data_IF_955596631840
#
_entry.id   IF_955596631840
#
_cell.length_a   1.000
_cell.length_b   1.000
_cell.length_c   1.000
_cell.angle_alpha   90.00
_cell.angle_beta   90.00
_cell.angle_gamma   90.00
#
_symmetry.space_group_name_H-M   'P 1'
#
loop_
_entity.id
_entity.type
_entity.pdbx_description
1 polymer ?
#
# COMPACT_ATOMS: atom_id res chain seq x y z
N UNK A 1 -0.84 -6.70 15.71
CA UNK A 1 -0.14 -6.52 14.04
C UNK A 1 0.27 -5.44 14.05
N UNK A 2 1.38 -5.18 13.34
CA UNK A 2 2.39 -4.17 13.17
C UNK A 2 3.06 -4.02 12.01
N UNK A 3 3.16 -2.96 10.90
CA UNK A 3 3.65 -2.65 10.22
C UNK A 3 5.35 -2.06 10.05
N UNK A 4 6.24 -2.15 9.61
CA UNK A 4 7.39 -1.72 9.83
C UNK A 4 7.78 -1.28 8.31
N UNK A 5 8.22 0.21 8.14
CA UNK A 5 8.09 1.13 7.09
C UNK A 5 9.88 1.08 7.00
N UNK A 6 10.75 0.61 5.53
CA UNK A 6 12.27 0.77 5.47
C UNK A 6 12.34 2.07 5.29
N UNK A 7 13.74 3.19 5.41
CA UNK A 7 13.54 3.93 4.88
C UNK A 7 13.72 4.30 3.54
N UNK A 8 14.01 3.59 2.77
CA UNK A 8 13.82 3.29 1.33
C UNK A 8 12.39 3.28 0.83
N UNK A 9 11.65 2.42 1.22
CA UNK A 9 10.50 2.79 1.02
C UNK A 9 9.65 4.25 0.90
N UNK A 10 10.43 4.41 2.42
CA UNK A 10 9.47 5.75 2.87
C UNK A 10 10.26 7.00 2.07
N UNK A 11 11.67 6.72 1.61
CA UNK A 11 12.05 7.97 0.71
C UNK A 11 10.92 7.46 -0.78
N UNK A 12 11.22 6.64 -1.67
CA UNK A 12 10.23 6.19 -2.41
C UNK A 12 9.29 7.37 -2.52
N UNK A 13 8.06 6.75 -1.28
CA UNK A 13 6.82 7.43 -1.04
C UNK A 13 7.02 9.10 -1.16
N UNK A 14 8.05 9.37 -0.72
CA UNK A 14 8.22 10.69 -0.42
C UNK A 14 8.76 11.64 -2.05
N UNK A 15 9.82 10.87 -2.29
CA UNK A 15 9.94 11.71 -3.91
C UNK A 15 8.32 11.42 -4.69
N UNK A 16 8.18 9.97 -4.92
CA UNK A 16 6.37 10.26 -5.17
C UNK A 16 6.05 11.06 -5.40
N UNK A 17 5.26 11.81 -4.43
CA UNK A 17 4.69 13.23 -3.56
C UNK A 17 5.18 14.61 -4.15
N UNK A 18 6.71 14.61 -4.23
CA UNK A 18 7.06 15.75 -4.73
C UNK A 18 7.19 15.98 -6.25
N UNK A 19 6.64 14.73 -7.24
CA UNK A 19 6.51 14.67 -8.78
C UNK A 19 5.08 14.40 -8.96
N UNK A 20 3.92 14.22 -8.17
CA UNK A 20 2.61 14.31 -8.95
C UNK A 20 2.20 15.34 -9.12
N UNK A 21 1.44 15.45 -9.68
CA UNK A 21 1.40 16.44 -10.64
C UNK A 21 -0.31 16.87 -10.85
N UNK A 22 -1.55 15.92 -10.48
CA UNK A 22 -2.13 15.77 -10.54
C UNK A 22 -3.65 15.09 -10.14
N UNK A 23 -3.12 13.48 -10.70
CA UNK A 23 -3.50 12.29 -9.94
C UNK A 23 -2.84 11.85 -9.04
N UNK A 24 -3.46 11.36 -8.14
CA UNK A 24 -3.21 10.34 -6.37
C UNK A 24 -2.50 9.33 -6.86
N UNK A 25 -1.41 9.28 -6.59
CA UNK A 25 -0.44 7.82 -7.26
C UNK A 25 -1.13 6.78 -5.85
N UNK A 26 -1.17 5.37 -7.15
CA UNK A 26 -1.02 4.61 -6.16
C UNK A 26 -0.01 3.38 -6.38
N UNK A 27 0.43 2.17 -6.14
CA UNK A 27 0.90 0.88 -6.15
C UNK A 27 0.97 0.20 -5.28
N UNK A 28 1.91 -0.38 -5.22
CA UNK A 28 1.97 -1.49 -4.48
C UNK A 28 3.06 -1.63 -3.33
N UNK A 29 3.06 -2.42 -2.16
CA UNK A 29 4.15 -2.74 -1.28
C UNK A 29 5.21 -3.94 -1.91
N UNK A 30 6.36 -4.09 -1.42
CA UNK A 30 7.04 -4.80 -2.10
C UNK A 30 7.74 -5.19 -0.62
N UNK A 31 7.97 -6.13 0.06
CA UNK A 31 8.48 -7.11 1.11
C UNK A 31 8.29 -8.27 1.66
N UNK A 32 8.04 -8.10 2.78
CA UNK A 32 7.53 -9.49 3.75
C UNK A 32 6.52 -9.46 4.98
N UNK A 33 6.45 -10.47 5.05
CA UNK A 33 5.48 -10.82 6.47
C UNK A 33 6.53 -11.42 7.32
N UNK A 34 6.41 -11.63 8.37
CA UNK A 34 7.07 -12.61 9.76
C UNK A 34 6.03 -12.55 10.83
N UNK A 35 5.08 -13.97 10.91
CA UNK A 35 4.13 -13.63 11.93
C UNK A 35 3.43 -12.39 11.45
N UNK A 36 2.99 -11.90 12.65
CA UNK A 36 1.79 -11.04 12.59
C UNK A 36 2.58 -9.37 12.50
N UNK A 37 3.83 -9.75 11.71
CA UNK A 37 4.20 -7.92 11.60
C UNK A 37 4.84 -8.15 9.94
N UNK A 38 4.75 -7.06 9.50
CA UNK A 38 5.07 -6.65 7.68
C UNK A 38 5.81 -5.83 7.66
N UNK A 39 6.58 -6.30 7.10
CA UNK A 39 7.98 -5.69 6.42
C UNK A 39 7.89 -4.56 5.05
N UNK A 40 7.68 -3.49 5.03
CA UNK A 40 7.45 -2.41 3.75
C UNK A 40 9.29 -2.47 3.49
N UNK A 41 9.56 -2.99 2.32
CA UNK A 41 11.08 -2.71 2.38
C UNK A 41 11.48 -2.18 0.96
N UNK A 42 10.27 -1.76 -0.11
CA UNK A 42 10.19 -0.84 -1.64
C UNK A 42 8.77 -0.91 -1.63
N UNK A 43 8.91 -0.14 -2.72
CA UNK A 43 7.72 0.57 -3.30
C UNK A 43 7.69 0.25 -4.90
N UNK A 44 6.61 -0.09 -5.76
CA UNK A 44 6.29 0.11 -7.42
C UNK A 44 5.36 0.87 -7.28
N UNK A 45 5.04 1.93 -7.98
CA UNK A 45 4.35 3.02 -8.54
C UNK A 45 3.28 2.48 -9.73
N UNK A 46 2.49 2.59 -9.64
CA UNK A 46 1.54 2.31 -10.26
C UNK A 46 1.08 3.58 -11.29
N UNK A 47 0.71 3.30 -12.22
CA UNK A 47 0.25 5.04 -13.63
C UNK A 47 -0.74 4.57 -13.34
N UNK A 48 -1.53 4.17 -13.72
CA UNK A 48 -3.39 4.07 -13.88
C UNK A 48 -4.00 3.42 -12.79
N UNK A 49 -3.92 3.38 -11.39
CA UNK A 49 -4.76 2.45 -10.52
C UNK A 49 -4.31 1.21 -10.32
N UNK A 50 -4.44 0.65 -9.32
CA UNK A 50 -3.48 -0.37 -8.47
C UNK A 50 -3.45 -1.49 -9.76
N UNK A 51 -3.78 -2.29 -10.08
CA UNK A 51 -3.71 -3.13 -11.87
C UNK A 51 -5.05 -3.24 -12.81
N UNK A 52 -4.86 -3.42 -13.70
CA UNK A 52 -6.11 -3.44 -15.04
C UNK A 52 -6.43 -4.90 -14.98
N UNK A 53 -6.41 -6.30 -13.82
CA UNK A 53 -6.87 -7.31 -14.07
C UNK A 53 -6.23 -8.21 -12.90
N UNK A 54 -6.74 -9.37 -12.19
CA UNK A 54 -6.13 -9.84 -11.60
C UNK A 54 -5.29 -11.31 -11.85
N UNK A 55 -5.42 -11.33 -13.20
CA UNK A 55 -4.37 -12.07 -13.63
C UNK A 55 -3.12 -11.16 -14.00
N UNK A 56 -3.22 -9.67 -14.33
CA UNK A 56 -1.69 -8.81 -14.12
C UNK A 56 -1.58 -8.61 -12.90
N UNK A 57 -2.31 -8.51 -11.91
CA UNK A 57 -2.09 -8.27 -10.77
C UNK A 57 -1.03 -10.07 -10.02
N UNK A 58 -1.29 -11.53 -10.31
CA UNK A 58 -0.44 -12.54 -10.37
C UNK A 58 0.40 -12.35 -11.27
N UNK A 59 0.55 -12.09 -12.38
CA UNK A 59 1.97 -11.49 -13.79
C UNK A 59 3.29 -10.80 -12.57
N UNK A 60 2.23 -10.06 -11.81
CA UNK A 60 3.16 -8.85 -11.64
C UNK A 60 3.92 -9.24 -10.38
N UNK A 61 3.18 -10.08 -9.34
CA UNK A 61 3.31 -11.05 -7.75
C UNK A 61 4.64 -11.64 -8.77
N UNK A 62 4.55 -12.39 -9.58
CA UNK A 62 5.79 -13.35 -9.94
C UNK A 62 6.34 -12.82 -10.16
N UNK A 63 7.09 -11.47 -11.12
CA UNK A 63 7.90 -11.08 -11.57
C UNK A 63 8.58 -10.18 -10.23
N UNK A 64 7.84 -10.14 -8.84
CA UNK A 64 8.46 -9.85 -7.78
C UNK A 64 8.95 -11.05 -6.58
N UNK A 65 8.97 -12.58 -7.25
CA UNK A 65 9.02 -13.14 -6.64
C UNK A 65 8.07 -13.85 -5.18
N UNK A 66 6.77 -13.30 -5.67
CA UNK A 66 5.53 -13.28 -4.53
C UNK A 66 5.46 -12.30 -3.10
N UNK A 67 6.70 -11.36 -3.87
CA UNK A 67 6.78 -10.14 -2.28
C UNK A 67 6.16 -9.25 -2.58
N UNK A 68 4.72 -9.37 -3.14
CA UNK A 68 3.82 -7.81 -3.44
C UNK A 68 2.73 -8.52 -2.04
N UNK A 69 3.13 -7.65 -1.08
CA UNK A 69 2.10 -7.90 0.00
C UNK A 69 1.22 -7.05 0.32
N UNK A 70 1.06 -5.89 -0.35
CA UNK A 70 -0.08 -5.05 -0.37
C UNK A 70 0.19 -4.08 -1.14
N UNK A 71 -0.61 -2.71 -0.86
CA UNK A 71 -1.46 -1.68 -1.80
C UNK A 71 -0.76 -0.14 -0.94
N UNK A 72 -0.56 1.13 -1.82
CA UNK A 72 -0.46 2.25 -1.21
C UNK A 72 -1.30 3.14 -2.06
N UNK A 73 -2.12 4.39 -1.33
CA UNK A 73 -2.58 5.08 -2.46
C UNK A 73 -2.57 6.54 -1.41
N UNK A 74 -2.69 7.80 -2.41
CA UNK A 74 -2.40 8.92 -1.74
C UNK A 74 -4.37 9.55 -1.63
N UNK A 75 -4.83 9.86 -0.74
CA UNK A 75 -5.98 10.46 -0.90
C UNK A 75 -6.91 9.62 -1.50
N UNK A 76 -7.14 8.20 -1.35
CA UNK A 76 -7.99 7.30 -1.41
C UNK A 76 -8.96 7.70 -1.91
N UNK A 77 -10.03 8.07 -3.34
CA UNK A 77 -11.31 7.55 -2.87
C UNK A 77 -11.67 6.76 -2.79
N UNK A 78 -13.45 6.61 -2.21
CA UNK A 78 -14.17 5.41 -1.62
C UNK A 78 -14.43 4.32 -2.70
N UNK A 79 -14.48 4.75 -3.79
CA UNK A 79 -14.98 3.76 -5.27
C UNK A 79 -13.68 3.09 -5.69
N UNK A 80 -12.06 3.43 -5.27
CA UNK A 80 -10.87 2.93 -5.25
C UNK A 80 -10.49 2.55 -4.36
N UNK A 81 -10.77 2.34 -3.31
CA UNK A 81 -11.27 1.18 -1.90
C UNK A 81 -11.88 0.59 -2.21
N UNK A 82 -13.00 0.17 -2.46
CA UNK A 82 -13.75 -0.90 -2.92
C UNK A 82 -12.93 -1.85 -3.71
N UNK A 83 -12.03 -1.39 -4.68
CA UNK A 83 -11.49 -2.70 -5.56
C UNK A 83 -10.26 -3.30 -4.85
N UNK A 84 -10.23 -2.88 -3.41
CA UNK A 84 -8.80 -3.86 -2.81
C UNK A 84 -9.88 -3.78 -1.33
N UNK A 85 -11.20 -3.94 -1.43
CA UNK A 85 -12.01 -4.66 -0.21
C UNK A 85 -12.39 -6.10 -0.87
N UNK A 86 -11.56 -6.94 -1.53
CA UNK A 86 -11.89 -8.11 -2.46
C UNK A 86 -11.27 -8.99 -1.74
N UNK A 87 -11.43 -10.85 -2.18
CA UNK A 87 -10.99 -11.82 -1.35
C UNK A 87 -9.71 -12.29 -1.47
N UNK A 88 -8.88 -11.22 -2.74
CA UNK A 88 -7.32 -12.04 -3.53
C UNK A 88 -7.06 -10.83 -2.40
N UNK A 89 -7.14 -9.69 -2.07
CA UNK A 89 -6.55 -8.64 -0.82
C UNK A 89 -6.86 -9.24 0.24
N UNK A 90 -7.37 -10.01 1.06
CA UNK A 90 -7.24 -10.26 2.25
C UNK A 90 -6.25 -10.53 2.91
N UNK A 91 -5.46 -10.29 3.81
CA UNK A 91 -4.65 -10.12 5.13
C UNK A 91 -3.57 -9.44 4.84
N UNK A 92 -3.70 -8.87 3.34
CA UNK A 92 -2.32 -7.47 2.85
C UNK A 92 -2.79 -6.23 3.20
N UNK A 93 -1.59 -5.94 3.25
CA UNK A 93 -1.21 -4.09 4.21
C UNK A 93 -1.93 -3.37 3.41
N UNK A 94 -2.52 -2.30 3.81
CA UNK A 94 -3.20 -0.92 2.64
C UNK A 94 -2.29 0.27 3.78
N UNK A 95 -1.60 1.43 2.56
CA UNK A 95 -1.10 2.05 3.34
C UNK A 95 -1.86 3.71 2.68
N UNK A 96 -2.30 4.22 3.54
CA UNK A 96 -3.10 5.63 2.95
C UNK A 96 -1.99 6.64 3.17
N UNK A 97 -2.34 7.39 2.24
CA UNK A 97 -0.98 8.53 2.57
C UNK A 97 -1.63 9.99 1.89
N UNK A 98 -1.48 10.80 2.67
CA UNK A 98 -2.00 12.38 2.80
C UNK A 98 -0.90 12.78 2.88
N UNK A 99 -0.71 14.30 2.54
CA UNK A 99 -0.08 15.73 2.09
C UNK A 99 -0.65 16.36 3.04
N UNK A 100 0.05 16.76 4.39
CA UNK A 100 -0.48 18.51 4.86
C UNK A 100 -0.42 19.56 4.28
N UNK A 101 -0.58 20.79 4.81
CA UNK A 101 -0.47 22.11 4.04
C UNK A 101 1.13 22.38 3.98
N UNK A 102 2.62 21.66 4.77
CA UNK A 102 3.30 21.95 4.81
C UNK A 102 4.32 20.92 3.70
N UNK A 103 3.46 19.75 3.09
CA UNK A 103 4.04 19.21 2.49
C UNK A 103 4.68 17.83 3.18
N UNK A 104 4.27 17.70 4.71
CA UNK A 104 4.61 16.47 5.55
C UNK A 104 3.56 15.33 4.87
N UNK A 105 4.52 13.94 4.34
CA UNK A 105 3.79 12.77 4.16
C UNK A 105 3.42 12.49 5.74
N UNK A 106 1.56 12.02 5.78
CA UNK A 106 1.65 11.45 6.70
C UNK A 106 1.12 9.90 6.13
N UNK A 107 0.89 9.06 7.02
CA UNK A 107 0.76 7.27 6.44
C UNK A 107 0.13 6.91 7.72
N UNK A 108 -0.92 6.40 7.14
CA UNK A 108 -2.50 5.58 7.78
C UNK A 108 -2.07 4.17 7.29
N UNK A 109 -1.73 2.87 8.31
CA UNK A 109 -1.30 1.88 8.08
C UNK A 109 -2.84 0.69 8.23
N UNK A 110 -3.12 0.34 7.44
CA UNK A 110 -4.47 -0.74 7.48
C UNK A 110 -4.08 -2.49 6.77
N UNK A 111 -5.11 -3.20 7.43
CA UNK A 111 -4.88 -4.98 7.00
C UNK A 111 -6.55 -5.04 6.72
N UNK A 112 -6.46 -5.47 5.40
CA UNK A 112 -7.61 -5.37 4.47
C UNK A 112 -8.30 -6.85 4.94
N UNK A 113 -8.85 -6.90 6.12
CA UNK A 113 -9.97 -7.82 7.04
C UNK A 113 -10.94 -7.95 6.26
N UNK A 114 -11.61 -9.22 6.66
CA UNK A 114 -12.97 -9.85 6.36
C UNK A 114 -13.79 -10.42 7.88
N UNK A 115 -14.53 -9.77 8.00
CA UNK A 115 -16.02 -9.87 8.89
C UNK A 115 -17.47 -9.36 8.64
N UNK A 116 -18.11 -10.53 7.54
CA UNK A 116 -18.92 -10.38 7.20
C UNK A 116 -18.74 -9.34 6.18
N UNK A 117 -18.01 -8.53 5.84
CA UNK A 117 -17.81 -8.01 4.52
C UNK A 117 -16.54 -7.69 4.63
N UNK A 118 -15.44 -7.09 3.60
CA UNK A 118 -14.09 -6.49 3.76
C UNK A 118 -14.03 -4.97 4.16
N UNK A 119 -13.33 -5.29 4.83
CA UNK A 119 -12.60 -4.02 5.91
C UNK A 119 -11.14 -3.63 5.52
N UNK A 120 -11.04 -2.12 5.93
CA UNK A 120 -9.79 -1.66 6.32
C UNK A 120 -9.57 -1.65 8.22
N UNK A 121 -9.15 -2.51 8.61
CA UNK A 121 -8.50 -3.18 10.31
C UNK A 121 -7.77 -1.54 10.60
N UNK A 122 -7.21 -0.90 10.96
CA UNK A 122 -6.45 0.05 11.51
C UNK A 122 -5.41 -0.69 11.94
N UNK A 123 -3.77 -0.47 12.17
CA UNK A 123 -2.81 -1.53 12.64
C UNK A 123 -1.89 0.24 12.67
N UNK A 124 -0.98 -0.08 13.80
CA UNK A 124 0.14 0.86 14.12
C UNK A 124 1.51 0.80 12.60
N UNK A 125 1.65 1.48 12.28
CA UNK A 125 3.09 2.11 11.16
C UNK A 125 4.21 2.70 12.47
N UNK A 126 5.47 1.63 11.88
CA UNK A 126 6.42 2.36 13.03
C UNK A 126 7.52 2.42 11.43
N UNK A 127 8.48 3.58 11.67
CA UNK A 127 9.75 3.29 10.44
C UNK A 127 10.77 3.21 11.19
N UNK A 128 11.80 1.97 10.38
CA UNK A 128 12.79 1.18 10.78
C UNK A 128 13.63 2.50 10.66
N UNK A 129 14.96 2.62 11.64
CA UNK A 129 15.59 3.64 11.61
C UNK A 129 16.95 2.94 11.29
#
# INVERSE_FOLDING_TARGET
MDAYLSQEAYKSLSAISLISSSSNPDGFLIGHKRGHRFFVENIFSSVNGFFPSLQKYHELDQFYDGKLFGFFSFKPEKNKIKKILAPFACGKLFLELSLNQQNKMSIKSYIIDYKDEFFLFPIKLKQLK
#
